data_IF_588035511774
#
_entry.id   IF_588035511774
#
_cell.length_a   1.000
_cell.length_b   1.000
_cell.length_c   1.000
_cell.angle_alpha   90.00
_cell.angle_beta   90.00
_cell.angle_gamma   90.00
#
_symmetry.space_group_name_H-M   'P 1'
#
loop_
_entity.id
_entity.type
_entity.pdbx_description
1 polymer ?
#
# COMPACT_ATOMS: atom_id res chain seq x y z
N UNK A 1 -53.03 37.50 33.45
CA UNK A 1 -51.60 37.33 33.99
C UNK A 1 -51.75 36.02 34.61
N UNK A 2 -50.92 35.33 33.64
CA UNK A 2 -49.18 35.73 33.51
C UNK A 2 -48.60 34.85 34.55
N UNK A 3 -48.15 34.33 34.38
CA UNK A 3 -47.36 33.65 33.93
C UNK A 3 -46.79 32.19 33.75
N UNK A 4 -47.17 31.13 32.98
CA UNK A 4 -46.24 29.76 31.91
C UNK A 4 -45.27 30.25 32.32
N UNK A 5 -43.73 30.10 33.04
CA UNK A 5 -42.57 29.43 32.10
C UNK A 5 -41.78 29.05 32.97
N UNK A 6 -42.04 27.43 33.40
CA UNK A 6 -40.58 26.47 33.79
C UNK A 6 -39.52 26.37 32.66
N UNK A 7 -38.03 26.94 33.25
CA UNK A 7 -37.22 26.87 32.32
C UNK A 7 -37.36 25.37 31.68
N UNK A 8 -37.43 25.70 30.44
CA UNK A 8 -37.12 24.13 29.90
C UNK A 8 -35.51 23.62 30.30
N UNK A 9 -34.95 22.44 30.89
CA UNK A 9 -33.54 22.28 31.44
C UNK A 9 -33.44 21.74 29.84
N UNK A 10 -32.12 22.71 29.46
CA UNK A 10 -31.92 22.59 28.21
C UNK A 10 -30.71 21.39 28.45
N UNK A 11 -31.02 20.04 27.56
CA UNK A 11 -30.62 19.57 28.02
C UNK A 11 -29.34 19.10 26.82
N UNK A 12 -27.81 19.36 27.00
CA UNK A 12 -26.46 19.62 26.71
C UNK A 12 -26.48 18.67 25.80
N UNK A 13 -26.59 19.07 24.72
CA UNK A 13 -25.92 18.07 23.73
C UNK A 13 -24.83 16.94 23.85
N UNK A 14 -24.91 15.63 23.75
CA UNK A 14 -23.68 15.00 24.45
C UNK A 14 -22.43 15.52 23.44
N UNK A 15 -21.56 16.59 23.71
CA UNK A 15 -20.05 17.07 23.05
C UNK A 15 -19.70 15.90 22.43
N UNK A 16 -19.24 16.12 20.85
CA UNK A 16 -19.25 14.61 20.34
C UNK A 16 -17.36 14.35 20.55
N UNK A 17 -17.16 13.02 20.49
CA UNK A 17 -15.79 12.21 20.82
C UNK A 17 -14.89 13.30 20.11
N UNK A 18 -13.85 13.42 20.84
CA UNK A 18 -12.36 14.32 20.13
C UNK A 18 -12.25 13.29 19.09
N UNK A 19 -12.11 13.66 17.78
CA UNK A 19 -11.95 12.98 16.55
C UNK A 19 -10.41 12.15 16.95
N UNK A 20 -10.12 10.80 16.92
CA UNK A 20 -8.95 10.73 16.48
C UNK A 20 -7.82 10.70 15.43
N UNK A 21 -6.74 11.42 16.16
CA UNK A 21 -5.63 12.22 15.71
C UNK A 21 -5.17 11.44 14.32
N UNK A 22 -4.81 11.84 13.23
CA UNK A 22 -4.42 11.14 11.89
C UNK A 22 -3.10 10.34 12.23
N UNK A 23 -2.09 10.66 13.07
CA UNK A 23 -1.03 10.23 13.01
C UNK A 23 -1.13 8.29 13.65
N UNK A 24 -2.50 8.32 14.14
CA UNK A 24 -2.61 7.08 15.09
C UNK A 24 -3.50 6.26 13.99
N UNK A 25 -3.00 6.32 12.68
CA UNK A 25 -3.68 5.89 11.97
C UNK A 25 -3.54 4.49 12.43
N UNK A 26 -2.54 3.68 12.62
CA UNK A 26 -1.90 2.45 13.09
C UNK A 26 -2.00 1.90 14.46
N UNK A 27 -3.13 1.38 14.57
CA UNK A 27 -3.51 0.31 16.02
C UNK A 27 -2.54 -0.58 16.96
N UNK A 28 -2.92 -0.57 17.81
CA UNK A 28 -1.62 -1.71 18.54
C UNK A 28 -1.63 -2.91 17.72
N UNK A 29 -2.80 -2.86 17.44
CA UNK A 29 -3.24 -4.55 16.67
C UNK A 29 -2.66 -4.59 14.99
N UNK A 30 -2.87 -3.57 14.39
CA UNK A 30 -2.37 -3.54 13.05
C UNK A 30 -0.90 -3.95 12.85
N UNK A 31 -0.37 -3.63 13.99
CA UNK A 31 1.12 -4.25 13.97
C UNK A 31 1.63 -5.74 13.56
N UNK A 32 1.01 -6.59 14.08
CA UNK A 32 1.08 -8.16 13.93
C UNK A 32 0.84 -8.30 11.88
N UNK A 33 -0.02 -7.35 11.18
CA UNK A 33 -0.37 -7.06 9.85
C UNK A 33 1.30 -6.58 9.52
N UNK A 34 1.42 -5.60 9.88
CA UNK A 34 2.62 -5.06 9.50
C UNK A 34 4.21 -6.05 9.68
N UNK A 35 3.94 -6.67 10.73
CA UNK A 35 4.64 -7.87 10.50
C UNK A 35 4.62 -8.84 9.66
N UNK A 36 3.84 -9.10 9.27
CA UNK A 36 3.60 -10.07 8.27
C UNK A 36 4.07 -9.85 6.73
N UNK A 37 3.22 -8.38 6.18
CA UNK A 37 3.44 -8.01 5.25
C UNK A 37 5.03 -7.84 5.15
N UNK A 38 5.91 -7.26 5.86
CA UNK A 38 7.53 -7.08 6.05
C UNK A 38 8.30 -8.96 5.76
N UNK A 39 7.59 -9.57 6.64
CA UNK A 39 8.25 -11.17 6.47
C UNK A 39 8.24 -12.02 5.23
N UNK A 40 7.01 -11.82 4.85
CA UNK A 40 6.33 -12.87 3.60
C UNK A 40 7.06 -12.33 2.36
N UNK A 41 6.88 -10.53 2.62
CA UNK A 41 7.76 -9.54 1.58
C UNK A 41 8.60 -10.05 1.04
N UNK A 42 9.46 -9.86 2.50
CA UNK A 42 11.23 -10.31 2.49
C UNK A 42 11.36 -11.69 2.06
N UNK A 43 10.50 -12.60 2.47
CA UNK A 43 10.60 -14.20 1.92
C UNK A 43 10.69 -14.34 0.54
N UNK A 44 9.44 -13.32 -0.04
CA UNK A 44 9.50 -13.27 -1.35
C UNK A 44 10.65 -12.85 -2.47
N UNK A 45 11.14 -12.10 -1.92
CA UNK A 45 12.37 -11.19 -2.55
C UNK A 45 13.37 -12.19 -2.37
N UNK A 46 14.15 -12.98 -1.10
CA UNK A 46 14.79 -14.13 -1.49
C UNK A 46 14.29 -15.50 -1.94
N UNK A 47 13.11 -15.72 -1.93
CA UNK A 47 12.88 -16.97 -2.85
C UNK A 47 13.13 -16.53 -4.26
N UNK A 48 12.19 -15.33 -4.86
CA UNK A 48 12.18 -14.62 -6.03
C UNK A 48 13.87 -15.14 -6.91
N UNK A 49 14.61 -14.11 -5.66
CA UNK A 49 15.71 -14.23 -6.75
C UNK A 49 16.81 -15.64 -6.49
N UNK A 50 16.52 -16.65 -5.40
CA UNK A 50 16.97 -17.51 -5.93
C UNK A 50 16.84 -18.36 -6.72
N UNK A 51 15.33 -18.58 -7.20
CA UNK A 51 14.48 -19.30 -8.31
C UNK A 51 14.89 -18.92 -9.21
N UNK A 52 15.33 -17.55 -9.51
CA UNK A 52 15.67 -16.54 -10.62
C UNK A 52 17.25 -17.77 -11.00
N UNK A 53 17.99 -17.65 -9.86
CA UNK A 53 19.35 -17.42 -9.76
C UNK A 53 19.72 -19.38 -10.70
N UNK A 54 18.76 -20.29 -10.15
CA UNK A 54 18.95 -21.69 -10.12
C UNK A 54 18.46 -21.73 -11.69
N UNK A 55 17.02 -21.05 -11.93
CA UNK A 55 16.26 -21.45 -13.39
C UNK A 55 16.92 -20.79 -14.84
N UNK A 56 17.25 -19.47 -14.49
CA UNK A 56 18.35 -18.74 -15.28
C UNK A 56 19.85 -19.10 -15.52
N UNK A 57 20.20 -19.91 -13.90
CA UNK A 57 21.84 -20.15 -14.69
C UNK A 57 22.84 -18.38 -14.77
N UNK A 58 21.79 -17.49 -13.63
CA UNK A 58 22.34 -16.53 -14.45
C UNK A 58 22.57 -15.60 -12.38
N UNK A 59 23.88 -15.25 -12.06
CA UNK A 59 24.05 -14.73 -11.20
C UNK A 59 23.53 -13.48 -11.34
N UNK A 60 22.68 -13.01 -10.46
CA UNK A 60 22.57 -11.49 -9.61
C UNK A 60 23.51 -10.92 -9.27
N UNK A 61 24.66 -9.65 -10.12
CA UNK A 61 25.74 -9.35 -9.77
C UNK A 61 25.52 -8.28 -9.07
N UNK A 62 25.44 -7.83 -7.96
CA UNK A 62 25.64 -6.42 -7.08
C UNK A 62 24.18 -6.08 -7.12
N UNK A 63 23.94 -4.62 -5.99
CA UNK A 63 22.73 -4.23 -5.67
C UNK A 63 21.48 -3.70 -7.39
N UNK A 64 22.22 -3.29 -8.36
CA UNK A 64 21.61 -2.72 -9.31
C UNK A 64 21.19 -4.19 -10.28
N UNK A 65 21.99 -5.39 -10.54
CA UNK A 65 21.12 -6.91 -11.01
C UNK A 65 20.19 -7.29 -9.84
N UNK A 66 20.15 -7.06 -8.89
CA UNK A 66 19.48 -7.28 -7.57
C UNK A 66 17.85 -6.60 -8.40
N UNK A 67 18.05 -5.41 -8.27
CA UNK A 67 16.98 -4.39 -8.54
C UNK A 67 16.17 -4.88 -10.36
N UNK A 68 17.38 -5.06 -10.79
CA UNK A 68 16.04 -5.04 -12.35
C UNK A 68 15.72 -5.89 -12.42
N UNK A 69 16.09 -7.16 -11.62
CA UNK A 69 15.31 -8.78 -11.59
C UNK A 69 14.13 -8.40 -11.43
N UNK A 70 13.63 -7.07 -10.57
CA UNK A 70 12.01 -6.98 -10.04
C UNK A 70 11.49 -5.95 -11.38
N UNK A 71 11.98 -6.11 -12.10
CA UNK A 71 11.26 -4.84 -12.85
C UNK A 71 11.19 -5.51 -14.49
N UNK A 72 10.71 -6.53 -14.28
CA UNK A 72 10.48 -7.48 -15.61
C UNK A 72 9.12 -7.84 -15.61
N UNK A 73 8.37 -8.37 -17.21
CA UNK A 73 7.47 -8.44 -17.36
C UNK A 73 6.68 -6.49 -17.34
N UNK A 74 5.80 -6.42 -16.88
CA UNK A 74 4.36 -5.46 -17.05
C UNK A 74 5.43 -4.00 -16.12
N UNK A 75 6.37 -4.06 -15.37
CA UNK A 75 7.06 -3.90 -14.79
C UNK A 75 7.90 -2.57 -15.50
N UNK A 76 8.41 -3.09 -16.83
CA UNK A 76 9.12 -2.29 -17.48
C UNK A 76 8.26 -1.49 -18.41
N UNK A 77 7.53 -1.73 -18.52
CA UNK A 77 6.20 -0.75 -19.22
C UNK A 77 5.59 0.67 -18.23
N UNK A 78 5.03 0.03 -16.87
CA UNK A 78 5.16 0.72 -15.90
C UNK A 78 6.39 1.84 -16.00
N UNK A 79 7.55 1.49 -15.33
CA UNK A 79 8.90 2.19 -15.53
C UNK A 79 8.95 3.12 -16.95
N UNK A 80 8.77 2.73 -17.75
CA UNK A 80 9.00 3.56 -19.02
C UNK A 80 7.76 4.76 -18.95
N UNK A 81 6.09 4.56 -18.45
CA UNK A 81 5.91 5.25 -18.52
C UNK A 81 5.75 6.45 -17.73
N UNK A 82 6.03 6.06 -16.02
CA UNK A 82 6.80 7.26 -15.15
C UNK A 82 8.10 8.08 -15.95
N UNK A 83 9.18 7.43 -16.27
CA UNK A 83 9.73 8.27 -17.11
C UNK A 83 9.65 8.98 -18.40
N UNK A 84 8.69 8.46 -19.33
CA UNK A 84 8.66 9.38 -20.09
C UNK A 84 7.16 9.93 -20.18
N UNK A 85 6.16 9.77 -19.61
CA UNK A 85 5.04 9.47 -19.77
C UNK A 85 3.85 9.27 -20.66
N UNK A 86 3.11 9.57 -21.14
CA UNK A 86 1.84 9.23 -21.41
C UNK A 86 2.09 9.78 -23.34
N UNK A 87 3.52 9.56 -24.19
CA UNK A 87 3.69 9.82 -25.47
C UNK A 87 2.90 9.06 -26.13
N UNK A 88 2.89 9.28 -27.56
CA UNK A 88 2.04 9.14 -28.46
C UNK A 88 2.68 7.89 -29.31
N UNK A 89 4.17 7.46 -28.95
CA UNK A 89 4.72 6.16 -29.44
C UNK A 89 4.25 5.47 -28.17
N UNK A 90 3.87 5.14 -27.11
CA UNK A 90 3.77 4.15 -26.30
C UNK A 90 2.50 3.16 -26.47
N UNK A 91 2.04 2.33 -26.95
CA UNK A 91 1.13 1.50 -27.31
C UNK A 91 0.44 1.14 -25.94
N UNK A 92 1.32 0.88 -25.23
CA UNK A 92 0.59 0.25 -23.99
C UNK A 92 -0.17 1.78 -23.06
N UNK A 93 -0.30 2.78 -23.46
CA UNK A 93 -1.28 3.87 -22.87
C UNK A 93 -2.55 3.82 -22.73
N UNK A 94 -3.02 3.07 -23.68
CA UNK A 94 -4.25 2.06 -23.46
C UNK A 94 -4.87 1.17 -22.88
N UNK A 95 -3.49 0.53 -22.10
CA UNK A 95 -4.36 -0.68 -21.05
C UNK A 95 -3.70 0.00 -19.60
N UNK A 96 -3.01 0.80 -19.60
CA UNK A 96 -2.26 1.15 -17.84
C UNK A 96 -3.01 2.35 -17.80
N UNK A 97 -3.66 2.17 -16.36
CA UNK A 97 -4.14 3.38 -16.12
C UNK A 97 -2.93 4.26 -15.36
N UNK A 98 -3.16 5.78 -14.96
CA UNK A 98 -2.28 6.78 -14.75
C UNK A 98 -1.43 6.88 -13.89
N UNK A 99 -2.07 6.45 -12.23
CA UNK A 99 -2.06 6.81 -11.18
C UNK A 99 -0.85 6.15 -10.90
N UNK A 100 -0.78 4.82 -10.88
CA UNK A 100 0.50 4.13 -10.78
C UNK A 100 2.11 4.74 -11.60
N UNK A 101 1.90 5.03 -12.56
CA UNK A 101 3.22 5.16 -12.74
C UNK A 101 3.39 6.62 -12.82
N UNK A 102 2.52 7.75 -12.46
CA UNK A 102 2.32 9.35 -11.80
C UNK A 102 2.80 8.82 -10.04
N UNK A 103 2.17 7.82 -9.43
CA UNK A 103 3.43 7.56 -8.14
C UNK A 103 4.89 7.16 -8.47
N UNK A 104 5.00 6.40 -9.03
CA UNK A 104 6.87 6.11 -8.87
C UNK A 104 7.13 7.24 -9.77
N UNK A 105 6.59 7.93 -10.71
CA UNK A 105 7.42 9.38 -11.04
C UNK A 105 7.24 10.16 -9.75
N UNK A 106 6.36 10.71 -9.39
CA UNK A 106 6.75 11.59 -7.79
C UNK A 106 8.01 11.07 -6.94
N UNK A 107 7.76 9.30 -6.42
CA UNK A 107 8.62 8.61 -5.57
C UNK A 107 10.18 8.41 -6.25
N UNK A 108 9.98 8.77 -7.71
CA UNK A 108 11.53 8.83 -8.44
C UNK A 108 12.46 9.99 -8.06
N UNK A 109 11.44 11.12 -8.10
CA UNK A 109 12.48 12.56 -7.74
C UNK A 109 12.74 12.59 -7.01
N UNK A 110 12.35 11.54 -5.47
CA UNK A 110 12.95 11.58 -4.49
C UNK A 110 13.81 11.02 -4.54
N UNK A 111 13.49 9.60 -4.99
CA UNK A 111 14.74 8.51 -4.87
C UNK A 111 15.40 8.68 -5.80
N UNK A 112 15.71 8.71 -6.62
CA UNK A 112 16.86 8.76 -7.62
C UNK A 112 16.41 7.84 -8.92
N UNK A 113 15.95 7.06 -8.50
CA UNK A 113 15.73 5.58 -9.34
C UNK A 113 14.07 4.99 -9.23
N UNK A 114 13.95 4.87 -10.93
CA UNK A 114 12.61 4.37 -10.91
C UNK A 114 12.15 2.95 -10.40
N UNK A 115 12.84 1.91 -10.71
CA UNK A 115 12.96 1.15 -10.32
C UNK A 115 12.46 0.64 -8.75
N UNK A 116 13.40 1.00 -7.81
CA UNK A 116 13.50 1.24 -6.24
C UNK A 116 11.97 1.80 -5.99
N UNK A 117 11.77 2.76 -7.28
CA UNK A 117 10.67 4.29 -6.61
C UNK A 117 9.14 3.09 -6.89
N UNK A 118 9.21 1.97 -8.00
CA UNK A 118 8.40 0.98 -7.82
C UNK A 118 8.25 0.30 -7.33
N UNK A 119 9.03 -0.28 -6.65
CA UNK A 119 9.13 -1.15 -5.48
C UNK A 119 8.69 -0.69 -3.88
N UNK A 120 8.50 0.98 -3.85
CA UNK A 120 8.50 1.55 -2.65
C UNK A 120 6.79 1.38 -3.01
N UNK A 121 6.29 2.06 -4.54
CA UNK A 121 5.20 2.47 -4.70
C UNK A 121 4.53 1.09 -4.22
N UNK A 122 4.62 -0.07 -4.63
CA UNK A 122 4.26 -1.21 -4.55
C UNK A 122 4.03 -2.01 -3.22
N UNK A 123 5.09 -2.16 -2.54
CA UNK A 123 5.00 -2.04 -1.28
C UNK A 123 4.27 -0.93 -0.50
N UNK A 124 4.69 0.02 -0.35
CA UNK A 124 3.43 0.69 0.51
C UNK A 124 1.77 0.66 0.02
N UNK A 125 1.42 -0.02 -1.12
CA UNK A 125 0.17 -0.43 -1.52
C UNK A 125 -0.18 -1.34 -1.04
N UNK A 126 0.77 -2.83 -1.00
CA UNK A 126 0.69 -3.23 -0.21
C UNK A 126 0.15 -3.37 1.24
N UNK A 127 0.85 -2.96 1.89
CA UNK A 127 1.11 -2.15 3.43
C UNK A 127 -0.52 -1.76 3.68
N UNK A 128 -1.34 -0.46 2.98
CA UNK A 128 -1.98 -0.24 2.98
C UNK A 128 -3.75 -0.93 2.49
N UNK A 129 -3.26 -1.82 1.61
CA UNK A 129 -4.36 -2.48 0.93
C UNK A 129 -4.36 -3.70 2.22
N UNK A 130 -3.15 -4.33 2.93
CA UNK A 130 -3.56 -5.57 4.32
C UNK A 130 -3.97 -4.59 5.71
N UNK A 131 -3.50 -3.95 5.75
CA UNK A 131 -4.19 -2.82 6.75
C UNK A 131 -6.13 -2.40 6.71
N UNK A 132 -6.04 -2.01 5.34
CA UNK A 132 -7.13 -1.35 4.88
C UNK A 132 -8.63 -2.97 4.88
N UNK A 133 -7.62 -3.73 4.26
CA UNK A 133 -8.79 -5.31 4.40
C UNK A 133 -8.64 -5.39 5.51
N UNK A 134 -7.99 -5.82 6.95
CA UNK A 134 -8.06 -5.33 8.32
C UNK A 134 -9.59 -5.48 8.94
N UNK A 135 -9.41 -3.92 8.64
CA UNK A 135 -10.35 -2.80 8.86
C UNK A 135 -11.68 -3.19 8.65
N UNK A 136 -11.64 -3.08 7.19
CA UNK A 136 -12.87 -3.02 6.33
C UNK A 136 -13.80 -4.62 6.92
N UNK A 137 -12.93 -5.72 7.31
CA UNK A 137 -13.63 -7.38 7.55
C UNK A 137 -14.08 -7.19 8.87
N UNK A 138 -13.03 -6.31 9.68
CA UNK A 138 -13.65 -6.46 11.49
C UNK A 138 -15.12 -4.83 11.50
N UNK A 139 -15.12 -4.19 10.43
CA UNK A 139 -17.17 -4.06 10.38
C UNK A 139 -17.65 -4.65 10.59
N UNK A 140 -17.43 -5.95 10.02
CA UNK A 140 -18.74 -6.50 9.97
C UNK A 140 -18.66 -8.21 10.34
N UNK A 141 -16.94 -8.70 11.02
CA UNK A 141 -16.87 -9.81 11.31
C UNK A 141 -15.75 -9.66 12.23
N UNK A 142 -15.39 -11.35 12.82
CA UNK A 142 -14.78 -11.35 14.21
C UNK A 142 -13.38 -11.03 14.22
N UNK A 143 -12.60 -10.62 15.05
CA UNK A 143 -10.98 -10.22 14.91
C UNK A 143 -9.89 -11.30 14.41
N UNK A 144 -10.42 -12.76 14.71
CA UNK A 144 -10.04 -13.79 13.83
C UNK A 144 -10.24 -13.72 12.65
N UNK A 145 -11.32 -13.51 11.50
CA UNK A 145 -11.83 -13.97 10.61
C UNK A 145 -10.70 -12.41 9.74
N UNK A 146 -10.98 -11.53 10.29
CA UNK A 146 -10.34 -10.08 9.63
C UNK A 146 -8.68 -10.43 9.55
N UNK A 147 -8.09 -10.99 10.33
CA UNK A 147 -6.64 -11.84 10.49
C UNK A 147 -6.56 -12.42 9.25
N UNK A 148 -7.21 -13.73 9.50
CA UNK A 148 -6.95 -14.64 8.17
C UNK A 148 -7.28 -14.17 7.18
N UNK A 149 -8.30 -13.39 6.81
CA UNK A 149 -8.83 -12.48 5.36
C UNK A 149 -7.18 -11.94 4.88
N UNK A 150 -6.23 -10.98 5.79
CA UNK A 150 -4.82 -10.54 5.46
C UNK A 150 -3.93 -11.70 4.97
N UNK A 151 -4.21 -12.46 6.18
CA UNK A 151 -3.09 -13.98 5.84
C UNK A 151 -3.12 -14.69 4.43
N UNK A 152 -4.85 -14.62 3.95
CA UNK A 152 -4.53 -15.30 2.34
C UNK A 152 -4.59 -14.31 1.19
N UNK A 153 -4.57 -12.92 1.57
CA UNK A 153 -4.18 -11.60 0.98
C UNK A 153 -2.47 -11.98 0.51
N UNK A 154 -1.39 -11.66 1.93
CA UNK A 154 -0.40 -12.04 1.68
C UNK A 154 0.28 -13.15 1.41
#
# INVERSE_FOLDING_TARGET
>A
MNDENAPATAEAEPANPPSKPWWRFLQREDWIVVGWVLAISGLFFVFGTKAYQILANKWTVGFHGWLELWSRWDGDQYLRLAKLGYTNDSVWKAWLYPLYPWCIRFVAWIAGNYVVSGLIVSGAALFFAAVLLRRLVSIDFAPEVALRSVWFLL
#
